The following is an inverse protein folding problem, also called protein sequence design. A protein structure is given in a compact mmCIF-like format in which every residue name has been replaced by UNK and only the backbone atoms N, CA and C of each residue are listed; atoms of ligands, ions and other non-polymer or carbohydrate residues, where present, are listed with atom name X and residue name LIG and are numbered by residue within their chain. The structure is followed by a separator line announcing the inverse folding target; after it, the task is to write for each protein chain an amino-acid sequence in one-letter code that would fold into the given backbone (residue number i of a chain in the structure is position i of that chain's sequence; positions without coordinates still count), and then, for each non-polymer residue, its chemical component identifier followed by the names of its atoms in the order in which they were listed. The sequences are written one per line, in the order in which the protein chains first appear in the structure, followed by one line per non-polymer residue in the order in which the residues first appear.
data_IF_240087009069
#
_entry.id   IF_240087009069
#
_cell.length_a   1.000
_cell.length_b   1.000
_cell.length_c   1.000
_cell.angle_alpha   90.00
_cell.angle_beta   90.00
_cell.angle_gamma   90.00
#
_symmetry.space_group_name_H-M   'P 1'
#
loop_
_entity.id
_entity.type
_entity.pdbx_description
1 polymer ?
#
# COMPACT_ATOMS: atom_id res chain seq x y z
N UNK A 1 38.64 27.48 -12.89
CA UNK A 1 37.98 27.19 -11.67
C UNK A 1 36.95 26.80 -11.85
N UNK A 2 36.31 25.51 -11.62
CA UNK A 2 35.21 24.68 -12.59
C UNK A 2 34.81 23.78 -11.29
N UNK A 3 35.55 24.15 -9.77
CA UNK A 3 35.24 23.46 -8.93
C UNK A 3 33.69 23.87 -8.10
N UNK A 4 33.02 24.65 -8.11
CA UNK A 4 31.89 25.51 -8.10
C UNK A 4 30.90 24.68 -8.58
N UNK A 5 30.68 24.38 -10.05
CA UNK A 5 29.63 23.79 -10.53
C UNK A 5 29.13 22.26 -9.96
N UNK A 6 30.23 21.75 -9.80
CA UNK A 6 29.95 20.28 -9.51
C UNK A 6 29.60 20.07 -8.30
N UNK A 7 29.71 20.61 -7.27
CA UNK A 7 29.28 21.10 -5.51
C UNK A 7 27.49 20.91 -6.12
N UNK A 8 27.39 22.13 -6.32
CA UNK A 8 25.85 22.35 -6.22
C UNK A 8 25.24 21.17 -6.94
N UNK A 9 25.85 21.31 -7.73
CA UNK A 9 25.14 19.69 -8.60
C UNK A 9 24.60 18.61 -7.59
N UNK A 10 25.84 17.93 -6.94
CA UNK A 10 25.75 16.92 -5.80
C UNK A 10 24.83 17.22 -4.69
N UNK A 11 24.81 18.46 -4.40
CA UNK A 11 23.86 19.01 -3.04
C UNK A 11 22.27 19.12 -3.80
N UNK A 12 22.17 19.46 -5.08
CA UNK A 12 21.29 19.23 -5.70
C UNK A 12 20.32 17.95 -5.74
N UNK A 13 21.35 16.92 -6.15
CA UNK A 13 21.37 15.36 -6.09
C UNK A 13 20.81 14.77 -5.22
N UNK A 14 21.50 14.89 -3.71
CA UNK A 14 21.05 14.79 -2.43
C UNK A 14 19.97 15.24 -1.93
N UNK A 15 19.66 16.72 -2.09
CA UNK A 15 17.84 16.93 -1.62
C UNK A 15 17.31 16.19 -2.61
N UNK A 16 17.18 16.52 -3.80
CA UNK A 16 16.39 15.32 -4.54
C UNK A 16 16.43 13.87 -3.70
N UNK A 17 17.35 13.73 -3.24
CA UNK A 17 16.90 11.82 -2.82
C UNK A 17 16.77 11.85 -1.36
N UNK A 18 17.33 12.73 -0.61
CA UNK A 18 16.22 13.13 0.67
C UNK A 18 14.93 13.30 0.64
N UNK A 19 14.71 14.13 -0.29
CA UNK A 19 12.78 14.21 -0.63
C UNK A 19 12.34 13.11 -1.22
N UNK A 20 12.79 12.23 -1.62
CA UNK A 20 12.10 10.80 -1.92
C UNK A 20 12.12 9.68 -1.22
N UNK A 21 13.54 9.82 -0.30
CA UNK A 21 13.48 8.61 0.86
C UNK A 21 12.59 9.41 1.87
N UNK A 22 11.87 10.38 2.19
CA UNK A 22 10.95 10.66 3.03
C UNK A 22 9.40 10.70 2.50
N UNK A 23 9.42 10.78 1.24
CA UNK A 23 8.23 10.16 0.45
C UNK A 23 8.04 9.31 0.92
N UNK A 24 8.96 8.26 0.43
CA UNK A 24 8.69 6.64 0.41
C UNK A 24 8.52 6.26 1.46
N UNK A 25 9.03 7.21 2.88
CA UNK A 25 8.93 6.51 4.34
C UNK A 25 7.23 6.78 4.61
N UNK A 26 6.88 8.03 4.20
CA UNK A 26 5.55 8.78 4.70
C UNK A 26 4.36 6.90 3.81
N UNK A 27 5.22 6.95 2.66
CA UNK A 27 4.21 5.98 1.80
C UNK A 27 3.92 4.46 2.72
N UNK A 28 5.37 3.95 3.22
CA UNK A 28 5.78 2.95 3.63
C UNK A 28 4.56 2.73 5.35
N UNK A 29 4.79 4.29 5.96
CA UNK A 29 4.45 4.16 7.32
C UNK A 29 2.60 4.20 7.14
N UNK A 30 2.27 4.98 6.19
CA UNK A 30 1.02 4.80 5.75
C UNK A 30 0.63 3.71 5.34
N UNK A 31 0.84 3.18 4.60
CA UNK A 31 0.63 1.39 4.07
C UNK A 31 0.26 0.70 5.17
N UNK A 32 1.36 0.39 6.26
CA UNK A 32 2.00 -0.24 7.13
C UNK A 32 1.17 0.05 8.12
N UNK A 33 0.36 1.46 8.50
CA UNK A 33 -0.38 1.89 9.60
C UNK A 33 -2.17 1.43 9.24
N UNK A 34 -2.16 1.40 7.47
CA UNK A 34 -3.91 0.83 7.40
C UNK A 34 -3.84 -0.94 7.02
N UNK A 35 -2.85 -1.40 6.90
CA UNK A 35 -2.64 -2.89 6.47
C UNK A 35 -3.00 -3.45 8.36
N UNK A 36 -2.12 -2.81 9.24
CA UNK A 36 -1.95 -3.17 10.39
C UNK A 36 -3.93 -2.78 11.32
N UNK A 37 -4.15 -1.74 10.67
CA UNK A 37 -5.64 -1.32 11.01
C UNK A 37 -6.62 -2.37 10.49
N UNK A 38 -6.87 -2.56 9.62
CA UNK A 38 -7.59 -3.89 8.43
C UNK A 38 -7.63 -4.87 9.02
N UNK A 39 -6.08 -5.38 9.27
CA UNK A 39 -5.55 -6.99 9.92
C UNK A 39 -6.29 -7.09 11.30
N UNK A 40 -5.92 -6.32 12.35
CA UNK A 40 -6.31 -6.22 13.89
C UNK A 40 -7.70 -6.07 14.58
N UNK A 41 -8.53 -5.40 12.95
CA UNK A 41 -10.01 -5.27 13.20
C UNK A 41 -10.85 -6.90 13.01
N UNK A 42 -10.24 -7.74 12.09
CA UNK A 42 -10.70 -8.64 11.73
C UNK A 42 -10.59 -9.67 13.08
N UNK A 43 -9.39 -9.32 14.30
CA UNK A 43 -9.53 -9.80 15.54
C UNK A 43 -10.32 -9.29 16.57
N UNK A 44 -11.01 -8.23 16.31
CA UNK A 44 -11.42 -7.06 17.21
C UNK A 44 -10.77 -6.55 17.90
N UNK A 45 -9.36 -6.25 17.45
CA UNK A 45 -7.84 -5.95 18.25
C UNK A 45 -7.16 -4.53 18.17
N UNK A 46 -8.04 -3.81 17.06
CA UNK A 46 -7.63 -2.39 16.97
C UNK A 46 -7.12 -1.23 17.82
N UNK A 47 -7.47 -1.86 19.32
CA UNK A 47 -6.62 -1.07 20.23
C UNK A 47 -5.21 -1.75 20.69
N UNK A 48 -4.92 -2.60 20.06
CA UNK A 48 -3.37 -3.13 19.85
C UNK A 48 -2.39 -2.27 18.70
N UNK A 49 -3.51 -1.55 18.12
CA UNK A 49 -2.40 -0.41 16.75
C UNK A 49 -1.89 0.52 17.72
N UNK A 50 -1.80 0.56 18.90
CA UNK A 50 -1.00 1.95 19.76
C UNK A 50 0.35 1.44 20.55
N UNK A 51 0.18 -0.36 20.21
CA UNK A 51 1.18 -0.73 20.71
C UNK A 51 2.36 -0.89 19.47
N UNK A 52 1.74 -0.28 18.04
CA UNK A 52 3.41 -0.29 16.99
C UNK A 52 4.03 0.99 17.06
N UNK A 53 5.21 0.78 16.78
CA UNK A 53 6.25 1.48 16.64
C UNK A 53 6.31 2.02 15.42
N UNK A 54 6.86 3.37 15.16
CA UNK A 54 6.73 3.80 13.68
C UNK A 54 7.17 2.71 12.98
N UNK A 55 8.83 2.25 12.95
CA UNK A 55 9.85 1.28 12.51
C UNK A 55 8.64 -0.14 12.30
N UNK A 56 8.08 -0.64 13.22
CA UNK A 56 7.38 -1.44 12.94
C UNK A 56 6.29 -1.36 11.52
N UNK A 57 5.65 -0.23 11.70
CA UNK A 57 4.68 -0.49 10.71
C UNK A 57 5.28 0.34 9.23
N UNK A 58 6.26 0.40 9.22
CA UNK A 58 7.33 1.00 8.37
C UNK A 58 7.52 -0.86 7.23
N UNK A 59 7.87 -1.05 8.06
CA UNK A 59 8.46 -2.36 7.76
C UNK A 59 7.50 -3.30 6.98
N UNK A 60 6.42 -3.23 7.44
CA UNK A 60 4.70 -3.58 7.31
C UNK A 60 4.12 -3.22 5.76
N UNK A 61 4.34 -1.88 5.83
CA UNK A 61 4.29 -1.05 4.38
C UNK A 61 5.23 -1.00 3.32
N UNK A 62 6.37 -1.16 3.72
CA UNK A 62 7.24 -1.32 3.11
C UNK A 62 7.27 -1.87 1.50
N UNK A 63 6.65 -3.12 1.08
CA UNK A 63 6.97 -3.89 -0.01
C UNK A 63 5.36 -2.62 -0.57
N UNK A 64 4.28 -2.40 0.01
CA UNK A 64 3.61 -1.36 -1.12
C UNK A 64 4.51 -0.40 -1.46
N UNK A 65 5.12 0.18 -0.47
CA UNK A 65 5.95 1.52 -0.83
C UNK A 65 6.99 1.03 -2.06
N UNK A 66 7.40 -0.23 -1.96
CA UNK A 66 8.53 -1.07 -3.35
C UNK A 66 7.35 -0.86 -4.57
N UNK A 67 6.45 -1.25 -4.61
CA UNK A 67 5.43 -1.17 -5.79
C UNK A 67 5.17 0.07 -6.34
N UNK A 68 4.52 1.39 -5.20
CA UNK A 68 4.22 2.44 -5.82
C UNK A 68 6.11 2.66 -6.33
N UNK A 69 6.95 2.78 -5.69
CA UNK A 69 8.23 3.64 -6.33
C UNK A 69 8.44 3.11 -7.60
N UNK A 70 8.12 1.41 -7.97
CA UNK A 70 8.33 0.51 -9.25
C UNK A 70 7.60 1.72 -10.38
N UNK A 71 6.06 2.17 -9.91
CA UNK A 71 5.40 2.81 -10.73
C UNK A 71 6.03 4.09 -11.11
N UNK A 72 6.52 4.87 -10.00
CA UNK A 72 7.07 6.15 -10.10
C UNK A 72 8.47 6.29 -10.83
N UNK A 73 9.27 5.14 -10.70
CA UNK A 73 10.58 4.85 -11.86
C UNK A 73 10.22 5.03 -12.94
N UNK A 74 9.29 3.84 -13.51
CA UNK A 74 8.74 3.49 -14.59
C UNK A 74 8.38 5.15 -15.28
N UNK A 75 7.72 6.02 -14.46
CA UNK A 75 7.06 7.27 -14.86
C UNK A 75 8.45 8.18 -14.86
N UNK A 76 9.12 8.49 -14.54
CA UNK A 76 10.24 9.31 -14.52
C UNK A 76 11.12 8.45 -15.86
N UNK A 77 11.40 7.14 -16.26
CA UNK A 77 11.77 6.80 -17.37
C UNK A 77 10.74 7.26 -18.49
N UNK A 78 9.79 7.18 -18.69
CA UNK A 78 9.20 7.76 -19.35
C UNK A 78 9.15 9.17 -19.62
N UNK A 79 8.55 9.41 -18.91
CA UNK A 79 9.35 11.31 -19.11
C UNK A 79 9.90 11.99 -19.52
N UNK A 80 11.18 10.87 -19.13
CA UNK A 80 12.76 11.59 -19.49
C UNK A 80 13.11 10.90 -20.78
N UNK A 81 11.87 9.83 -21.38
CA UNK A 81 12.49 9.25 -22.71
C UNK A 81 11.95 10.26 -23.88
N UNK A 82 13.32 10.37 -24.74
CA UNK A 82 13.34 11.62 -25.96
C UNK A 82 12.59 11.07 -27.37
N UNK A 83 11.57 9.87 -26.74
CA UNK A 83 11.01 8.96 -27.76
C UNK A 83 9.66 8.85 -27.04
N UNK A 84 9.27 9.40 -26.12
CA UNK A 84 7.33 9.94 -26.07
C UNK A 84 7.31 11.05 -26.21
N UNK A 85 6.77 11.02 -27.56
CA UNK A 85 5.84 12.24 -28.24
C UNK A 85 4.81 12.45 -27.61
N UNK A 86 4.28 13.64 -27.42
CA UNK A 86 2.50 13.79 -27.17
C UNK A 86 1.69 12.83 -27.77
N UNK A 87 1.80 12.70 -28.87
CA UNK A 87 1.42 11.61 -29.54
C UNK A 87 0.87 10.05 -29.40
N UNK A 88 2.25 9.73 -28.78
CA UNK A 88 2.51 8.43 -28.19
C UNK A 88 1.53 8.69 -27.05
N UNK A 89 1.71 9.13 -25.58
CA UNK A 89 0.86 9.60 -24.62
C UNK A 89 -0.43 9.10 -24.65
N UNK A 90 -1.01 10.30 -25.74
CA UNK A 90 -2.27 10.05 -25.72
C UNK A 90 -2.94 9.09 -26.43
N UNK A 91 -2.27 8.43 -27.53
CA UNK A 91 -2.15 6.86 -27.87
C UNK A 91 -2.90 6.02 -26.91
N UNK A 92 -1.33 6.19 -25.73
CA UNK A 92 -1.41 5.15 -24.74
C UNK A 92 -2.46 5.48 -23.77
N UNK A 93 -3.18 7.01 -23.50
CA UNK A 93 -3.75 7.14 -22.81
C UNK A 93 -5.52 6.13 -22.89
N UNK A 94 -5.85 6.89 -24.44
CA UNK A 94 -6.86 6.20 -25.17
C UNK A 94 -7.05 4.61 -24.76
N UNK A 95 -5.72 4.06 -24.81
CA UNK A 95 -5.68 2.44 -24.84
C UNK A 95 -5.94 1.84 -23.09
N UNK A 96 -5.34 2.79 -22.10
CA UNK A 96 -5.21 2.07 -20.97
C UNK A 96 -6.39 2.80 -20.08
N UNK A 97 -6.57 3.98 -20.07
CA UNK A 97 -6.93 5.14 -18.99
C UNK A 97 -8.17 5.08 -19.58
N UNK A 98 -8.77 5.11 -20.26
CA UNK A 98 -10.31 5.21 -20.51
C UNK A 98 -10.81 3.86 -21.10
N UNK A 99 -10.65 2.93 -21.36
CA UNK A 99 -11.05 1.30 -21.06
C UNK A 99 -11.21 1.54 -19.22
N UNK A 100 -9.94 1.33 -18.52
CA UNK A 100 -10.17 1.33 -17.25
C UNK A 100 -11.11 2.62 -16.67
N UNK A 101 -11.33 3.62 -16.65
CA UNK A 101 -12.66 4.41 -16.54
C UNK A 101 -14.02 3.90 -16.46
N UNK A 102 -13.97 3.61 -17.99
CA UNK A 102 -15.78 2.72 -18.52
C UNK A 102 -15.76 1.98 -17.51
N UNK A 103 -14.90 0.85 -17.37
CA UNK A 103 -15.12 -0.17 -16.31
C UNK A 103 -15.45 0.14 -14.85
N UNK A 104 -14.30 1.06 -14.42
CA UNK A 104 -14.96 1.47 -13.04
C UNK A 104 -16.41 1.85 -12.92
N UNK A 105 -16.31 2.77 -13.08
CA UNK A 105 -17.89 3.22 -13.48
C UNK A 105 -19.10 2.15 -13.83
N UNK A 106 -18.50 1.82 -14.74
CA UNK A 106 -20.02 0.45 -15.50
C UNK A 106 -19.93 -0.42 -14.43
N UNK A 107 -18.65 -0.66 -13.78
CA UNK A 107 -18.93 -1.51 -12.46
C UNK A 107 -19.57 -1.11 -11.24
N UNK A 108 -19.06 0.38 -11.34
CA UNK A 108 -19.63 1.03 -9.86
C UNK A 108 -21.45 1.35 -9.74
N UNK A 109 -21.90 1.37 -11.22
CA UNK A 109 -23.23 1.65 -11.20
C UNK A 109 -23.56 0.11 -11.05
N UNK A 110 -23.45 -0.91 -11.98
CA UNK A 110 -23.64 -2.01 -11.38
C UNK A 110 -23.45 -2.98 -10.12
N UNK A 111 -22.93 -2.28 -9.42
CA UNK A 111 -22.96 -2.83 -7.80
C UNK A 111 -23.26 -1.44 -7.17
N UNK A 112 -23.97 -0.28 -7.84
CA UNK A 112 -24.83 0.24 -6.92
C UNK A 112 -23.34 0.98 -5.77
N UNK A 113 -22.54 1.32 -6.41
CA UNK A 113 -21.48 1.89 -5.15
C UNK A 113 -21.09 0.97 -3.94
N UNK A 114 -21.41 0.08 -3.40
CA UNK A 114 -21.27 -1.06 -2.40
C UNK A 114 -20.09 -1.22 -2.23
N UNK A 115 -19.48 -0.73 -0.69
CA UNK A 115 -18.01 -0.83 -0.80
C UNK A 115 -17.09 -1.97 -0.77
N UNK A 116 -17.62 -3.35 -0.60
CA UNK A 116 -17.53 -4.38 -0.77
C UNK A 116 -16.92 -4.83 -2.44
N UNK A 117 -17.62 -4.35 -3.05
CA UNK A 117 -17.07 -4.36 -4.51
C UNK A 117 -15.66 -3.79 -5.10
N UNK A 118 -15.61 -2.88 -4.33
CA UNK A 118 -14.33 -2.10 -4.73
C UNK A 118 -12.99 -2.89 -4.27
N UNK A 119 -13.34 -3.62 -3.01
CA UNK A 119 -12.56 -4.59 -2.37
C UNK A 119 -12.34 -5.97 -3.39
N UNK A 120 -13.44 -6.35 -4.20
CA UNK A 120 -13.09 -7.90 -4.55
C UNK A 120 -12.48 -7.49 -5.77
N UNK A 121 -12.61 -6.37 -6.21
CA UNK A 121 -12.22 -5.60 -7.07
C UNK A 121 -10.38 -5.83 -7.40
N UNK A 122 -10.15 -4.86 -5.73
CA UNK A 122 -8.80 -4.45 -5.87
C UNK A 122 -7.81 -6.03 -5.17
N UNK A 123 -8.54 -7.11 -5.57
CA UNK A 123 -8.08 -8.62 -5.21
C UNK A 123 -7.60 -8.80 -5.91
N UNK A 124 -8.10 -8.22 -7.67
CA UNK A 124 -7.64 -9.19 -8.97
C UNK A 124 -6.05 -8.70 -9.42
N UNK A 125 -5.31 -9.36 -9.38
CA UNK A 125 -4.04 -8.90 -9.80
C UNK A 125 -3.64 -8.12 -11.02
N UNK A 126 -4.84 -8.32 -11.82
CA UNK A 126 -4.97 -7.57 -12.91
C UNK A 126 -5.55 -6.60 -13.31
N UNK A 127 -6.48 -5.96 -12.33
CA UNK A 127 -7.03 -4.86 -12.36
C UNK A 127 -6.05 -3.83 -10.98
N UNK A 128 -5.23 -4.79 -10.13
CA UNK A 128 -4.15 -3.90 -9.72
C UNK A 128 -3.37 -3.36 -10.97
N UNK A 129 -2.38 -4.15 -11.58
CA UNK A 129 -1.64 -3.80 -12.66
C UNK A 129 -2.48 -2.88 -13.53
N UNK A 130 -3.86 -3.18 -13.96
CA UNK A 130 -4.07 -2.15 -14.80
C UNK A 130 -4.71 -1.00 -13.93
N UNK A 131 -4.88 -0.50 -12.72
CA UNK A 131 -4.66 0.81 -11.49
C UNK A 131 -3.31 1.59 -11.76
N UNK A 132 -2.27 0.41 -11.46
CA UNK A 132 -1.20 1.40 -11.40
C UNK A 132 -0.34 1.75 -12.71
N UNK A 133 -0.60 0.95 -14.51
CA UNK A 133 -0.63 1.42 -15.43
C UNK A 133 -1.61 2.53 -15.84
N UNK A 134 -2.52 2.74 -15.48
CA UNK A 134 -2.91 4.17 -15.38
C UNK A 134 -2.62 5.20 -14.72
N UNK A 135 -2.10 4.68 -13.16
CA UNK A 135 -1.66 5.78 -12.44
C UNK A 135 -0.17 6.50 -13.18
N UNK A 136 0.25 5.71 -13.91
CA UNK A 136 1.77 5.70 -14.77
C UNK A 136 1.06 6.68 -16.01
N UNK A 137 0.51 6.37 -16.48
CA UNK A 137 -0.09 7.09 -17.66
C UNK A 137 -0.94 8.52 -17.26
N UNK A 138 -1.04 8.76 -16.26
CA UNK A 138 -2.17 9.82 -16.00
C UNK A 138 -1.01 11.07 -15.38
N UNK A 139 0.01 10.49 -14.45
CA UNK A 139 1.17 11.14 -14.00
C UNK A 139 2.03 11.46 -15.49
N UNK A 140 2.35 10.72 -16.27
CA UNK A 140 3.05 11.50 -17.52
C UNK A 140 2.70 12.07 -18.06
N UNK A 141 1.33 11.99 -18.42
CA UNK A 141 0.41 12.71 -19.16
C UNK A 141 0.27 14.70 -18.17
N UNK A 142 0.22 14.47 -16.87
CA UNK A 142 0.49 15.27 -16.70
C UNK A 142 2.00 16.09 -16.38
N UNK A 143 3.06 15.68 -16.05
CA UNK A 143 4.14 16.00 -16.12
C UNK A 143 4.42 16.63 -17.68
N UNK A 144 4.10 15.92 -18.87
CA UNK A 144 4.57 16.35 -20.27
C UNK A 144 4.22 17.74 -20.58
N UNK A 145 4.69 18.74 -20.59
CA UNK A 145 4.95 20.38 -20.68
C UNK A 145 3.82 20.48 -21.87
N UNK A 146 3.47 19.67 -23.06
CA UNK A 146 2.54 20.26 -24.17
C UNK A 146 1.62 19.87 -23.68
N UNK A 147 0.77 19.01 -22.85
CA UNK A 147 -0.67 18.37 -22.43
C UNK A 147 -1.20 19.84 -21.53
N UNK A 148 -0.66 20.39 -21.01
CA UNK A 148 -0.63 21.87 -20.14
C UNK A 148 -2.08 22.67 -20.93
N UNK A 149 -2.13 22.88 -22.16
CA UNK A 149 -3.42 24.01 -22.86
C UNK A 149 -4.33 23.87 -22.52
N UNK A 150 -4.98 23.08 -21.12
CA UNK A 150 -6.28 22.47 -20.85
C UNK A 150 -6.64 22.70 -19.60
N UNK A 151 -6.83 23.43 -18.46
CA UNK A 151 -6.87 23.59 -17.07
C UNK A 151 -7.94 22.71 -16.86
N UNK A 152 -8.94 22.57 -17.42
CA UNK A 152 -9.80 21.97 -17.06
C UNK A 152 -9.18 19.89 -16.76
N UNK A 153 -8.29 19.76 -17.93
CA UNK A 153 -7.64 18.06 -18.11
C UNK A 153 -6.71 18.01 -17.10
N UNK A 154 -5.96 19.26 -16.84
CA UNK A 154 -5.09 19.33 -15.42
C UNK A 154 -5.97 18.84 -14.25
N UNK A 155 -6.53 19.75 -13.74
CA UNK A 155 -7.88 19.25 -12.23
C UNK A 155 -8.18 17.56 -12.59
N UNK A 156 -8.60 17.52 -14.00
CA UNK A 156 -8.86 16.15 -13.89
C UNK A 156 -8.18 14.96 -13.37
N UNK A 157 -6.81 15.67 -13.84
CA UNK A 157 -5.78 14.45 -14.37
C UNK A 157 -5.05 14.81 -12.49
N UNK A 158 -5.21 15.64 -12.10
CA UNK A 158 -4.53 15.49 -10.37
C UNK A 158 -5.85 15.35 -9.52
N UNK A 159 -7.04 15.02 -9.63
CA UNK A 159 -8.18 14.60 -8.87
C UNK A 159 -8.11 13.03 -8.91
N UNK A 160 -7.45 12.70 -10.42
CA UNK A 160 -7.53 11.06 -10.92
C UNK A 160 -6.32 10.99 -10.35
N UNK A 161 -5.47 11.63 -10.19
CA UNK A 161 -4.11 11.20 -9.36
C UNK A 161 -4.18 10.87 -7.69
N UNK A 162 -4.61 11.40 -7.08
CA UNK A 162 -4.81 11.91 -5.61
C UNK A 162 -6.12 10.34 -5.34
N UNK A 163 -6.94 10.04 -6.11
CA UNK A 163 -7.83 8.86 -6.09
C UNK A 163 -7.26 7.65 -6.39
N UNK A 164 -6.06 7.76 -7.02
CA UNK A 164 -5.35 6.22 -7.48
C UNK A 164 -4.11 6.24 -6.48
N UNK A 165 -3.57 7.16 -5.63
CA UNK A 165 -2.65 7.27 -4.84
C UNK A 165 -3.34 6.91 -3.43
N UNK A 166 -4.77 7.27 -3.13
CA UNK A 166 -5.59 7.07 -2.11
C UNK A 166 -5.29 5.09 -2.12
N UNK A 167 -6.39 4.92 -3.25
CA UNK A 167 -6.47 3.48 -3.77
C UNK A 167 -5.15 2.79 -3.25
N UNK A 168 -3.93 2.68 -3.36
CA UNK A 168 -2.57 1.91 -3.68
C UNK A 168 -2.18 2.52 -1.93
N UNK A 169 -2.42 3.46 -1.17
CA UNK A 169 -1.80 3.56 -0.31
C UNK A 169 -2.63 2.85 1.03
N UNK A 170 -4.16 3.20 0.82
CA UNK A 170 -4.97 2.99 2.14
C UNK A 170 -5.86 1.54 1.86
N UNK A 171 -6.09 1.41 0.22
CA UNK A 171 -7.49 0.14 -0.11
C UNK A 171 -6.75 -0.78 -0.34
N UNK A 172 -5.53 -0.45 -0.99
CA UNK A 172 -4.69 -1.72 -0.87
C UNK A 172 -3.80 -2.95 -0.16
N UNK A 173 -3.24 -1.96 0.68
CA UNK A 173 -2.99 -2.98 2.17
C UNK A 173 -4.05 -3.09 2.87
N UNK A 174 -5.51 -2.28 3.34
CA UNK A 174 -6.27 -3.21 3.70
C UNK A 174 -7.22 -4.32 3.59
N UNK A 175 -7.50 -4.28 1.64
CA UNK A 175 -8.09 -5.60 1.32
C UNK A 175 -6.73 -6.59 1.40
N UNK A 176 -5.82 -6.46 1.17
CA UNK A 176 -4.57 -7.92 1.54
C UNK A 176 -4.74 -8.04 2.63
N UNK A 177 -4.71 -6.76 4.01
CA UNK A 177 -4.86 -7.29 5.49
C UNK A 177 -5.48 -8.24 5.88
N UNK A 178 -7.02 -7.85 5.54
CA UNK A 178 -8.30 -8.62 5.83
C UNK A 178 -7.69 -10.33 5.29
N UNK A 179 -7.97 -10.13 3.47
CA UNK A 179 -7.62 -11.22 2.77
C UNK A 179 -6.67 -12.39 3.50
N UNK A 180 -5.67 -11.85 4.34
CA UNK A 180 -4.37 -12.53 5.03
C UNK A 180 -5.18 -12.57 6.22
N UNK A 181 -5.77 -12.24 7.38
CA UNK A 181 -6.91 -12.34 8.26
C UNK A 181 -7.76 -13.12 8.23
N UNK A 182 -8.24 -13.11 7.09
CA UNK A 182 -9.79 -13.84 6.64
C UNK A 182 -9.04 -15.28 6.54
N UNK A 183 -8.01 -15.67 5.56
CA UNK A 183 -7.29 -17.35 5.92
C UNK A 183 -6.45 -17.87 6.55
N UNK A 184 -6.20 -16.83 7.76
CA UNK A 184 -5.79 -17.02 8.87
C UNK A 184 -7.01 -17.89 9.60
N UNK A 185 -8.16 -17.11 9.80
CA UNK A 185 -9.24 -17.69 10.99
C UNK A 185 -10.19 -18.59 9.65
N UNK A 186 -10.36 -19.07 8.34
CA UNK A 186 -10.57 -19.81 7.73
C UNK A 186 -10.14 -21.00 7.72
N UNK A 187 -8.73 -21.28 8.33
CA UNK A 187 -8.47 -22.39 8.35
C UNK A 187 -8.52 -23.24 9.35
N UNK A 188 -9.39 -22.71 10.65
CA UNK A 188 -9.49 -23.13 12.02
C UNK A 188 -8.31 -22.45 12.70
N UNK A 189 -7.49 -21.91 12.30
CA UNK A 189 -6.58 -21.18 12.91
C UNK A 189 -5.20 -22.11 12.71
N UNK A 190 -5.56 -23.23 12.12
CA UNK A 190 -4.26 -23.56 11.50
C UNK A 190 -3.20 -23.08 10.91
N UNK A 191 -2.99 -21.70 10.60
CA UNK A 191 -1.83 -21.08 9.21
C UNK A 191 -1.38 -20.27 11.02
N UNK A 192 -1.91 -20.27 11.62
CA UNK A 192 -1.50 -19.59 13.58
C UNK A 192 -0.35 -19.79 14.12
N UNK A 193 0.61 -19.53 14.74
CA UNK A 193 1.29 -19.93 15.29
C UNK A 193 1.06 -20.21 16.54
N UNK A 194 0.96 -21.44 16.99
CA UNK A 194 0.76 -21.85 18.30
C UNK A 194 1.48 -21.14 19.72
N UNK A 195 1.20 -20.85 20.88
CA UNK A 195 1.72 -20.87 21.83
C UNK A 195 1.14 -20.72 23.39
N UNK A 196 2.43 -21.41 24.13
CA UNK A 196 2.21 -22.23 25.14
C UNK A 196 2.66 -21.53 26.05
N UNK A 197 2.13 -21.14 27.57
CA UNK A 197 2.52 -20.73 28.58
C UNK A 197 3.29 -22.27 29.16
N UNK A 198 4.64 -22.16 30.06
CA UNK A 198 5.55 -22.67 30.25
C UNK A 198 4.52 -23.36 31.54
N UNK A 199 4.46 -24.67 31.54
CA UNK A 199 3.37 -24.72 33.30
C UNK A 199 1.69 -25.33 32.64
N UNK A 200 1.55 -24.59 31.93
CA UNK A 200 0.01 -24.73 31.29
C UNK A 200 -0.06 -25.75 30.25
N UNK A 201 -1.18 -26.46 30.22
CA UNK A 201 -1.95 -27.16 29.29
C UNK A 201 -2.65 -25.92 28.23
N UNK A 202 -3.00 -25.19 28.59
CA UNK A 202 -3.86 -23.94 27.55
C UNK A 202 -2.63 -23.60 26.24
N UNK A 203 -3.42 -23.43 25.34
CA UNK A 203 -2.84 -22.85 24.02
C UNK A 203 -3.53 -21.87 23.22
N UNK A 204 -2.76 -21.26 22.99
CA UNK A 204 -3.00 -19.79 22.42
C UNK A 204 -2.79 -19.67 21.14
N UNK A 205 -3.33 -18.92 19.98
CA UNK A 205 -2.61 -18.62 18.62
C UNK A 205 -2.17 -16.93 18.93
N UNK A 206 -0.73 -17.24 17.78
CA UNK A 206 -0.30 -15.97 17.51
C UNK A 206 -0.89 -15.04 16.72
N UNK A 207 -1.61 -13.95 17.23
CA UNK A 207 -2.47 -13.04 16.40
C UNK A 207 -1.31 -11.79 16.14
N UNK A 208 -0.82 -11.77 16.33
CA UNK A 208 0.19 -10.19 16.47
C UNK A 208 1.46 -10.25 17.26
N UNK A 209 2.14 -9.43 17.00
CA UNK A 209 3.68 -8.62 17.80
C UNK A 209 3.35 -7.65 17.19
N UNK A 210 3.62 -6.73 18.54
CA UNK A 210 4.41 -5.20 18.54
C UNK A 210 4.78 -4.82 19.83
N UNK A 211 6.37 -4.18 19.55
CA UNK A 211 7.12 -3.74 20.31
C UNK A 211 7.14 -4.42 21.90
N UNK A 212 7.62 -5.65 21.32
CA UNK A 212 8.16 -6.80 22.48
C UNK A 212 7.08 -7.25 22.98
N UNK A 213 5.34 -7.26 22.62
CA UNK A 213 4.61 -7.70 23.21
C UNK A 213 3.91 -8.93 22.31
N UNK A 214 3.54 -9.64 22.88
CA UNK A 214 2.62 -10.80 21.63
C UNK A 214 0.81 -10.48 22.17
N UNK A 215 0.16 -10.38 21.07
CA UNK A 215 -1.41 -10.53 20.82
C UNK A 215 -1.79 -12.12 20.67
N UNK A 216 -2.42 -12.60 21.69
CA UNK A 216 -2.74 -13.45 22.08
C UNK A 216 -4.22 -14.05 21.80
N UNK A 217 -4.47 -15.14 21.34
CA UNK A 217 -6.16 -15.44 20.69
C UNK A 217 -6.31 -16.49 22.02
N UNK A 218 -6.79 -16.59 22.50
CA UNK A 218 -7.60 -17.71 23.35
C UNK A 218 -8.57 -18.62 22.30
N UNK A 219 -9.00 -19.88 22.70
CA UNK A 219 -9.86 -20.92 21.84
C UNK A 219 -11.51 -20.13 22.29
N UNK A 220 -11.48 -19.69 23.47
CA UNK A 220 -12.93 -19.27 23.54
C UNK A 220 -12.87 -17.67 22.61
N UNK A 221 -11.97 -17.39 21.97
CA UNK A 221 -11.52 -15.90 20.91
C UNK A 221 -10.96 -14.63 21.96
N UNK A 222 -11.30 -15.07 23.37
CA UNK A 222 -9.93 -14.11 24.40
C UNK A 222 -9.19 -13.40 23.78
N UNK A 223 -8.69 -12.12 23.97
CA UNK A 223 -7.25 -11.59 23.52
C UNK A 223 -6.85 -11.19 25.07
N UNK A 224 -5.60 -11.72 24.73
CA UNK A 224 -4.23 -11.95 25.75
C UNK A 224 -3.27 -10.41 25.38
N UNK A 225 -2.69 -9.86 25.89
CA UNK A 225 -1.57 -8.89 25.88
C UNK A 225 -0.48 -10.05 26.73
N UNK A 226 0.45 -10.73 26.50
CA UNK A 226 1.61 -10.78 27.07
C UNK A 226 2.88 -10.33 26.53
N UNK A 227 3.83 -10.12 27.36
CA UNK A 227 5.21 -9.85 27.37
C UNK A 227 6.13 -11.28 27.42
N UNK A 228 6.86 -11.69 26.44
CA UNK A 228 7.39 -12.62 25.75
C UNK A 228 8.61 -13.20 26.88
N UNK A 229 8.76 -12.60 27.66
CA UNK A 229 9.68 -12.68 28.96
C UNK A 229 9.57 -14.04 29.71
N UNK A 230 10.22 -14.89 29.26
CA UNK A 230 10.47 -16.26 30.00
C UNK A 230 9.05 -17.51 30.33
N UNK A 231 8.34 -17.24 29.73
CA UNK A 231 6.98 -17.76 30.28
C UNK A 231 6.18 -18.70 29.05
N UNK A 232 6.99 -18.30 28.14
CA UNK A 232 6.15 -18.35 27.14
C UNK A 232 6.92 -19.28 25.71
N UNK A 233 6.12 -20.32 25.16
CA UNK A 233 6.97 -20.74 24.32
C UNK A 233 6.20 -21.07 22.60
N UNK A 234 6.89 -20.55 21.67
CA UNK A 234 6.41 -20.26 20.07
C UNK A 234 6.43 -21.87 19.82
N UNK A 235 5.90 -22.74 19.04
CA UNK A 235 5.54 -24.21 18.77
C UNK A 235 5.39 -23.90 17.25
N UNK A 236 5.71 -24.17 16.31
CA UNK A 236 5.57 -24.32 14.57
C UNK A 236 4.97 -25.43 14.30
#
# INVERSE_FOLDING_TARGET
MEVSGDFSRVVDFLSKLAGCSVLFLGFAFSAGYFYSSAYLKVFDSEWFLSGFTFVELVIRGVWNAVYASIGLVTLLVIVQSPSVSERNLLWLMRIVCYPFYIFVVTSSVYYKFDSDWIGALSQNPWVRGWLMATLVCQAANYLHPESLQHVLFKVFSIFTLFLLAYWVVVEMPKVSAREYADKLQGESGKGMLKVYKIGSKEVYRLVDAANGKLLLQGDDKSLLVVDPANDWRISR
#
